data_IF_525408612199
#
_entry.id   IF_525408612199
#
_cell.length_a   1.000
_cell.length_b   1.000
_cell.length_c   1.000
_cell.angle_alpha   90.00
_cell.angle_beta   90.00
_cell.angle_gamma   90.00
#
_symmetry.space_group_name_H-M   'P 1'
#
loop_
_entity.id
_entity.type
_entity.pdbx_description
1 polymer ?
#
# COMPACT_ATOMS: atom_id res chain seq x y z
N UNK A 1 12.03 46.06 -26.73
CA UNK A 1 11.50 44.79 -26.59
C UNK A 1 11.78 44.33 -25.90
N UNK A 2 10.94 43.44 -24.92
CA UNK A 2 11.34 42.42 -23.98
C UNK A 2 11.60 42.62 -22.76
N UNK A 3 10.68 43.03 -21.78
CA UNK A 3 10.64 43.02 -20.64
C UNK A 3 9.14 42.09 -19.93
N UNK A 4 8.05 42.09 -20.90
CA UNK A 4 6.99 41.61 -20.68
C UNK A 4 7.03 40.54 -21.02
N UNK A 5 8.07 39.61 -22.12
CA UNK A 5 8.13 38.34 -22.51
C UNK A 5 8.70 37.40 -21.68
N UNK A 6 9.19 38.39 -20.16
CA UNK A 6 10.18 37.58 -18.93
C UNK A 6 9.49 37.29 -17.96
N UNK A 7 8.46 38.38 -18.06
CA UNK A 7 7.46 37.93 -16.61
C UNK A 7 6.37 36.51 -17.36
N UNK A 8 5.75 36.52 -18.24
CA UNK A 8 5.18 35.67 -18.40
C UNK A 8 5.97 34.50 -18.06
N UNK A 9 7.15 34.12 -18.81
CA UNK A 9 7.53 32.82 -18.63
C UNK A 9 7.34 32.56 -17.16
N UNK A 10 8.00 33.50 -16.24
CA UNK A 10 8.26 33.37 -14.60
C UNK A 10 6.61 32.64 -14.27
N UNK A 11 5.51 33.51 -14.39
CA UNK A 11 4.59 33.12 -14.06
C UNK A 11 3.79 31.93 -14.40
N UNK A 12 4.36 31.38 -15.82
CA UNK A 12 3.54 29.81 -15.98
C UNK A 12 4.48 29.10 -15.39
N UNK A 13 5.87 28.83 -14.95
CA UNK A 13 6.76 28.10 -14.27
C UNK A 13 6.14 27.31 -13.31
N UNK A 14 5.36 28.47 -12.30
CA UNK A 14 4.73 28.60 -11.22
C UNK A 14 3.15 28.07 -10.72
N UNK A 15 2.73 27.23 -12.12
CA UNK A 15 1.41 27.31 -11.77
C UNK A 15 1.09 25.81 -12.48
N UNK A 16 2.25 24.71 -12.27
CA UNK A 16 2.30 23.52 -12.94
C UNK A 16 3.03 22.06 -12.09
N UNK A 17 3.71 22.48 -10.88
CA UNK A 17 3.88 21.10 -10.10
C UNK A 17 2.36 20.72 -9.38
N UNK A 18 1.61 20.00 -10.37
CA UNK A 18 0.73 19.04 -9.78
C UNK A 18 1.21 18.16 -9.53
N UNK A 19 1.28 18.07 -7.39
CA UNK A 19 1.80 17.10 -7.34
C UNK A 19 0.47 16.22 -7.52
N UNK A 20 0.69 14.97 -8.19
CA UNK A 20 -0.25 14.18 -8.93
C UNK A 20 -0.30 13.30 -7.27
N UNK A 21 -1.92 13.38 -6.67
CA UNK A 21 -2.19 13.04 -5.52
C UNK A 21 -2.51 11.68 -6.02
N UNK A 22 -2.25 10.60 -5.75
CA UNK A 22 -2.47 8.78 -6.04
C UNK A 22 -3.78 9.06 -5.70
N UNK A 23 -4.39 8.69 -4.42
CA UNK A 23 -5.41 8.68 -3.63
C UNK A 23 -5.89 10.07 -2.60
N UNK A 24 -6.94 10.56 -2.49
CA UNK A 24 -7.49 11.78 -1.50
C UNK A 24 -8.30 10.69 -1.08
N UNK A 25 -8.16 10.15 0.62
CA UNK A 25 -9.47 9.59 1.29
C UNK A 25 -9.94 10.92 1.45
N UNK A 26 -11.57 10.92 1.62
CA UNK A 26 -12.65 11.88 2.64
C UNK A 26 -12.55 11.16 3.41
N UNK A 27 -12.05 12.06 4.98
CA UNK A 27 -12.60 12.02 6.21
C UNK A 27 -14.60 11.67 6.46
N UNK A 28 -14.39 10.91 7.33
CA UNK A 28 -15.94 10.15 7.53
C UNK A 28 -16.56 9.24 6.30
N UNK A 29 -15.79 9.08 5.24
CA UNK A 29 -16.22 8.08 4.63
C UNK A 29 -15.85 6.81 4.57
N UNK A 30 -16.24 5.39 4.62
CA UNK A 30 -16.00 4.31 4.49
C UNK A 30 -15.22 3.80 3.17
N UNK A 31 -14.47 3.41 2.77
CA UNK A 31 -13.79 2.53 1.35
C UNK A 31 -13.60 1.50 1.39
N UNK A 32 -14.80 0.69 0.97
CA UNK A 32 -14.85 -0.44 0.84
C UNK A 32 -14.25 -1.43 -0.24
N UNK A 33 -13.52 -2.34 -0.24
CA UNK A 33 -12.65 -3.28 -1.45
C UNK A 33 -13.21 -4.12 -1.12
N UNK A 34 -13.57 -5.46 -2.67
CA UNK A 34 -13.05 -6.55 -2.92
C UNK A 34 -11.77 -6.86 -3.24
N UNK A 35 -10.90 -7.98 -2.58
CA UNK A 35 -9.63 -8.70 -3.34
C UNK A 35 -10.09 -10.07 -4.12
N UNK A 36 -9.84 -10.32 -4.77
CA UNK A 36 -9.35 -11.49 -5.16
C UNK A 36 -8.30 -12.28 -5.68
N UNK A 37 -7.73 -12.84 -5.15
CA UNK A 37 -6.26 -13.11 -6.08
C UNK A 37 -5.86 -14.75 -6.36
N UNK A 38 -6.04 -14.84 -7.17
CA UNK A 38 -5.15 -16.45 -7.82
C UNK A 38 -3.58 -16.81 -7.92
N UNK A 39 -2.72 -17.47 -7.27
CA UNK A 39 -1.49 -17.42 -7.20
C UNK A 39 -1.17 -18.98 -7.31
N UNK A 40 -0.38 -18.90 -8.67
CA UNK A 40 0.83 -20.68 -8.98
C UNK A 40 1.76 -20.82 -8.59
N UNK A 41 1.49 -21.74 -7.94
CA UNK A 41 3.12 -22.12 -6.95
C UNK A 41 3.35 -22.92 -8.42
N UNK A 42 4.71 -22.79 -8.86
CA UNK A 42 5.54 -23.75 -9.28
C UNK A 42 5.83 -25.28 -8.35
N UNK A 43 5.56 -26.00 -9.10
CA UNK A 43 5.48 -27.29 -8.08
C UNK A 43 5.16 -27.40 -6.31
N UNK A 44 3.90 -26.45 -6.12
CA UNK A 44 3.41 -26.22 -5.16
C UNK A 44 2.21 -26.43 -5.12
N UNK A 45 1.27 -25.76 -6.12
CA UNK A 45 -0.16 -25.76 -6.81
C UNK A 45 -0.48 -24.62 -6.58
N UNK A 46 -1.96 -24.42 -7.11
CA UNK A 46 -2.77 -22.85 -7.28
C UNK A 46 -3.53 -22.88 -6.04
N UNK A 47 -3.49 -21.40 -5.48
CA UNK A 47 -4.18 -20.70 -4.29
C UNK A 47 -5.11 -20.24 -5.01
N UNK A 48 -5.88 -19.82 -4.08
CA UNK A 48 -7.18 -18.73 -4.02
C UNK A 48 -7.10 -17.73 -2.91
N UNK A 49 -7.25 -16.58 -3.16
CA UNK A 49 -7.02 -15.66 -1.77
C UNK A 49 -8.74 -14.54 -1.96
N UNK A 50 -9.37 -14.58 -1.41
CA UNK A 50 -10.38 -13.73 -1.37
C UNK A 50 -10.75 -13.13 -0.13
N UNK A 51 -10.58 -11.24 -0.09
CA UNK A 51 -11.12 -10.76 1.33
C UNK A 51 -11.45 -9.43 0.87
N UNK A 52 -12.58 -9.25 1.87
CA UNK A 52 -13.29 -7.91 1.57
C UNK A 52 -12.68 -6.92 2.89
N UNK A 53 -12.58 -6.04 2.85
CA UNK A 53 -11.53 -5.34 3.64
C UNK A 53 -12.23 -3.62 3.29
N UNK A 54 -11.86 -2.99 4.56
CA UNK A 54 -12.63 -1.87 4.36
C UNK A 54 -11.17 -0.58 4.89
N UNK A 55 -11.25 0.56 4.57
CA UNK A 55 -10.35 2.02 4.84
C UNK A 55 -11.49 2.61 5.34
N UNK A 56 -10.48 3.79 6.71
CA UNK A 56 -11.16 4.52 7.00
C UNK A 56 -10.04 5.73 7.27
N UNK A 57 -10.32 7.28 7.20
CA UNK A 57 -9.48 8.11 7.57
C UNK A 57 -9.54 8.08 9.53
N UNK A 58 -8.82 8.27 9.74
CA UNK A 58 -8.39 8.63 11.51
C UNK A 58 -7.83 9.75 11.44
N UNK A 59 -6.76 10.22 11.12
CA UNK A 59 -6.42 10.99 11.51
C UNK A 59 -5.61 11.61 9.99
N UNK A 60 -5.77 13.12 10.04
CA UNK A 60 -4.93 13.85 8.39
C UNK A 60 -4.07 14.79 8.82
N UNK A 61 -2.86 14.83 8.13
CA UNK A 61 -1.88 15.99 8.02
C UNK A 61 -1.52 16.20 6.67
N UNK A 62 -1.05 17.07 6.76
CA UNK A 62 -0.41 17.81 5.47
C UNK A 62 0.43 17.42 4.47
N UNK A 63 1.11 16.04 5.37
CA UNK A 63 2.01 15.33 4.93
C UNK A 63 1.83 14.05 4.24
N UNK A 64 0.53 13.24 5.00
CA UNK A 64 -0.17 11.98 4.73
C UNK A 64 -1.28 11.98 5.47
N UNK A 65 -1.88 10.67 5.65
CA UNK A 65 -3.31 10.63 5.94
C UNK A 65 -3.49 8.98 6.90
N UNK A 66 -3.65 9.03 7.78
CA UNK A 66 -3.39 7.96 8.69
C UNK A 66 -4.80 7.14 8.55
N UNK A 67 -4.85 5.82 7.80
CA UNK A 67 -6.10 5.25 7.39
C UNK A 67 -6.22 3.79 8.09
N UNK A 68 -7.16 3.43 9.17
CA UNK A 68 -7.59 2.54 9.91
C UNK A 68 -8.18 1.14 8.48
N UNK A 69 -7.62 0.64 8.82
CA UNK A 69 -8.31 -1.16 7.84
C UNK A 69 -8.43 -1.89 8.79
N UNK A 70 -9.65 -2.05 8.13
CA UNK A 70 -10.64 -3.45 8.89
C UNK A 70 -10.58 -4.62 7.78
N UNK A 71 -10.70 -5.91 8.32
CA UNK A 71 -10.82 -7.06 7.53
C UNK A 71 -11.95 -7.68 7.20
N UNK A 72 -13.29 -7.48 7.16
CA UNK A 72 -14.34 -7.78 7.24
C UNK A 72 -14.55 -9.55 6.76
N UNK A 73 -13.92 -10.06 5.91
CA UNK A 73 -13.93 -11.38 6.03
C UNK A 73 -12.33 -11.63 4.74
N UNK A 74 -11.73 -12.90 5.29
CA UNK A 74 -10.68 -13.57 4.58
C UNK A 74 -10.43 -15.12 4.65
N UNK A 75 -10.27 -15.52 3.24
CA UNK A 75 -10.90 -17.07 2.46
C UNK A 75 -8.89 -16.77 2.24
N UNK A 76 -8.52 -17.83 2.48
CA UNK A 76 -7.28 -18.35 1.74
C UNK A 76 -7.27 -20.11 1.00
N UNK A 77 -7.37 -20.72 0.10
CA UNK A 77 -7.65 -21.97 -0.03
C UNK A 77 -6.75 -22.56 -1.28
N UNK A 78 -6.37 -23.94 -1.44
CA UNK A 78 -5.81 -24.58 -2.41
C UNK A 78 -7.22 -25.12 -3.65
N UNK A 79 -6.12 -24.55 -4.54
CA UNK A 79 -7.14 -24.66 -5.55
C UNK A 79 -7.43 -26.41 -5.88
N UNK A 80 -9.02 -26.23 -5.46
CA UNK A 80 -9.31 -27.80 -6.05
C UNK A 80 -10.08 -28.45 -4.24
N UNK A 81 -9.39 -27.65 -3.37
CA UNK A 81 -10.26 -28.32 -2.67
C UNK A 81 -11.32 -27.91 -1.87
N UNK A 82 -12.32 -29.21 -1.66
CA UNK A 82 -13.46 -28.65 -0.99
C UNK A 82 -13.47 -28.84 0.57
N UNK A 83 -13.36 -27.33 1.12
CA UNK A 83 -12.76 -27.28 2.60
C UNK A 83 -11.89 -25.81 2.28
N UNK A 84 -12.00 -24.65 2.70
CA UNK A 84 -10.79 -23.58 3.35
C UNK A 84 -10.07 -24.02 4.79
N UNK A 85 -9.09 -23.66 4.80
CA UNK A 85 -8.57 -23.84 6.38
C UNK A 85 -9.35 -22.44 6.80
N UNK A 86 -10.68 -22.71 7.05
CA UNK A 86 -11.26 -22.21 8.49
C UNK A 86 -10.23 -21.81 9.48
N UNK A 87 -9.15 -21.86 9.53
CA UNK A 87 -8.25 -21.65 10.61
C UNK A 87 -8.41 -20.19 10.78
N UNK A 88 -9.50 -20.43 12.33
CA UNK A 88 -10.07 -19.31 12.74
C UNK A 88 -9.56 -18.00 13.48
N UNK A 89 -8.60 -17.19 11.94
CA UNK A 89 -7.53 -15.98 12.05
C UNK A 89 -8.81 -14.71 12.35
N UNK A 90 -7.83 -14.43 13.94
CA UNK A 90 -8.67 -13.20 14.43
C UNK A 90 -7.85 -11.88 13.76
N UNK A 91 -8.93 -11.38 13.04
CA UNK A 91 -8.33 -9.71 12.61
C UNK A 91 -9.22 -8.96 13.18
N UNK A 92 -9.48 -9.27 14.49
CA UNK A 92 -10.42 -8.21 14.85
C UNK A 92 -9.40 -7.13 15.64
N UNK A 93 -8.17 -7.35 15.58
CA UNK A 93 -7.63 -6.09 16.78
C UNK A 93 -6.92 -5.07 15.41
N UNK A 94 -7.38 -3.93 16.00
CA UNK A 94 -7.02 -2.64 14.93
C UNK A 94 -5.46 -2.71 14.40
N UNK A 95 -5.42 -1.81 13.14
CA UNK A 95 -4.40 -1.93 12.44
C UNK A 95 -4.25 -0.60 11.72
N UNK A 96 -3.53 0.01 11.72
CA UNK A 96 -3.21 1.39 10.96
C UNK A 96 -1.90 2.30 10.39
N UNK A 97 -2.09 2.33 9.22
CA UNK A 97 -0.72 3.23 8.88
C UNK A 97 -0.94 4.84 8.25
N UNK A 98 0.54 5.17 7.84
CA UNK A 98 0.07 6.63 7.38
C UNK A 98 0.35 6.72 5.79
N UNK A 99 -0.01 7.38 5.19
CA UNK A 99 -0.05 6.84 3.39
C UNK A 99 0.13 8.75 2.86
N UNK A 100 1.29 8.72 2.36
CA UNK A 100 1.85 9.65 1.45
C UNK A 100 0.38 10.92 0.29
N UNK A 101 1.02 11.65 0.04
CA UNK A 101 -0.13 11.98 -1.03
C UNK A 101 0.39 11.33 -2.55
N UNK A 102 1.82 11.07 -2.74
CA UNK A 102 2.31 10.04 -3.98
C UNK A 102 2.04 8.10 -3.38
N UNK A 103 1.16 8.07 -2.64
CA UNK A 103 0.93 6.42 -1.98
C UNK A 103 1.68 5.56 -1.62
N UNK A 104 2.97 6.21 -0.95
CA UNK A 104 3.91 5.70 -0.02
C UNK A 104 3.34 5.23 1.14
N UNK A 105 3.24 4.09 1.86
CA UNK A 105 3.14 3.76 3.01
C UNK A 105 3.88 3.76 3.84
N UNK A 106 4.12 4.44 5.32
CA UNK A 106 4.92 4.34 6.07
C UNK A 106 3.82 4.33 7.74
N UNK A 107 5.22 3.99 8.53
CA UNK A 107 4.68 4.00 9.52
C UNK A 107 3.67 3.29 9.98
N UNK A 108 3.47 1.99 10.41
CA UNK A 108 2.38 0.92 10.68
C UNK A 108 2.48 0.60 12.12
N UNK A 109 0.92 0.62 12.47
CA UNK A 109 0.25 0.44 13.92
C UNK A 109 -0.58 -0.30 14.19
N UNK A 110 -0.63 -0.82 15.26
CA UNK A 110 -1.18 -2.38 15.65
C UNK A 110 -0.50 -2.60 17.26
N UNK A 111 -1.91 -3.31 17.55
CA UNK A 111 -1.31 -3.73 18.72
C UNK A 111 -0.51 -5.18 18.49
N UNK A 112 -0.48 -6.00 19.34
CA UNK A 112 0.71 -7.23 19.90
C UNK A 112 -0.08 -8.28 18.57
N UNK A 113 0.28 -8.83 17.82
CA UNK A 113 -0.84 -9.76 17.11
C UNK A 113 0.03 -10.82 16.23
N UNK A 114 -0.98 -12.08 16.03
CA UNK A 114 0.12 -13.11 15.34
C UNK A 114 0.78 -12.90 14.30
N UNK A 115 1.83 -13.44 13.53
CA UNK A 115 2.97 -12.58 13.12
C UNK A 115 1.96 -12.81 11.57
N UNK A 116 2.01 -14.09 11.00
CA UNK A 116 0.31 -14.37 10.06
C UNK A 116 -0.25 -13.05 10.18
N UNK A 117 -1.23 -12.88 11.07
CA UNK A 117 -2.07 -11.99 11.08
C UNK A 117 -1.41 -10.63 10.10
N UNK A 118 -0.27 -10.62 10.77
CA UNK A 118 0.25 -8.95 10.60
C UNK A 118 0.82 -8.67 9.18
N UNK A 119 1.26 -9.91 8.82
CA UNK A 119 1.92 -10.20 7.26
C UNK A 119 0.73 -9.74 5.74
N UNK A 120 -0.12 -11.21 6.55
CA UNK A 120 -1.38 -10.51 5.84
C UNK A 120 -2.08 -9.20 5.68
N UNK A 121 -2.40 -8.22 6.91
CA UNK A 121 -2.65 -6.98 7.02
C UNK A 121 -1.87 -5.79 6.51
N UNK A 122 -0.44 -6.13 6.37
CA UNK A 122 0.40 -5.40 5.70
C UNK A 122 0.43 -5.66 4.10
N UNK A 123 0.39 -6.90 3.26
CA UNK A 123 0.00 -7.01 2.59
C UNK A 123 -1.30 -6.47 1.69
N UNK A 124 -2.18 -6.34 2.67
CA UNK A 124 -3.39 -5.69 1.78
C UNK A 124 -3.35 -3.94 2.51
N UNK A 125 -2.88 -3.83 2.96
CA UNK A 125 -2.37 -1.99 3.04
C UNK A 125 -1.41 -1.92 2.10
N UNK A 126 -0.87 -2.87 1.58
CA UNK A 126 0.40 -2.28 0.14
C UNK A 126 -0.47 -1.86 -0.58
N UNK A 127 -1.56 -3.16 -0.99
CA UNK A 127 -2.47 -3.29 -2.37
C UNK A 127 -2.57 -1.33 -2.83
N UNK A 128 -2.38 -0.77 -1.88
CA UNK A 128 -2.70 0.71 -1.65
C UNK A 128 -1.56 1.67 -2.18
N UNK A 129 -0.49 0.94 -1.98
CA UNK A 129 1.36 1.08 -2.40
C UNK A 129 1.07 1.53 -3.83
N UNK A 130 0.98 2.91 -4.08
CA UNK A 130 1.09 3.10 -5.95
C UNK A 130 2.59 2.97 -5.95
N UNK A 131 3.51 3.46 -5.32
CA UNK A 131 5.05 3.00 -5.25
C UNK A 131 5.69 1.60 -5.17
N UNK A 132 4.91 0.98 -6.07
CA UNK A 132 5.37 -0.47 -6.42
C UNK A 132 6.34 -0.68 -7.53
N UNK A 133 6.68 0.08 -8.49
CA UNK A 133 7.73 0.27 -9.01
C UNK A 133 7.68 1.80 -9.87
N UNK A 134 8.77 2.93 -9.19
CA UNK A 134 8.92 3.79 -10.25
C UNK A 134 11.01 3.47 -10.26
N UNK A 135 11.47 3.21 -11.71
CA UNK A 135 13.04 2.99 -11.03
C UNK A 135 13.60 4.70 -11.65
N UNK A 136 13.66 5.23 -10.84
CA UNK A 136 14.52 6.45 -10.74
C UNK A 136 15.27 6.74 -9.50
N UNK A 137 15.18 6.16 -8.11
CA UNK A 137 15.40 6.99 -7.10
C UNK A 137 16.50 5.90 -6.16
N UNK A 138 17.61 5.94 -6.85
CA UNK A 138 18.81 4.97 -5.97
C UNK A 138 19.61 5.86 -5.92
N UNK A 139 19.38 6.98 -5.16
CA UNK A 139 20.70 7.95 -4.77
C UNK A 139 21.25 7.42 -3.27
N UNK A 140 22.65 7.67 -4.10
CA UNK A 140 23.99 6.84 -3.07
C UNK A 140 23.86 7.40 -2.23
N UNK A 141 23.88 7.15 -1.06
CA UNK A 141 24.14 7.60 0.15
C UNK A 141 23.28 7.95 1.54
N UNK A 142 21.85 6.99 1.56
CA UNK A 142 20.99 6.90 2.98
C UNK A 142 21.13 5.99 3.21
N UNK A 143 22.03 4.72 3.70
CA UNK A 143 22.19 3.98 4.31
C UNK A 143 22.36 4.37 5.69
N UNK A 144 21.02 4.39 6.60
CA UNK A 144 21.27 4.49 7.95
C UNK A 144 20.86 2.96 8.42
N UNK A 145 22.08 2.56 8.99
CA UNK A 145 22.00 1.16 9.84
C UNK A 145 21.00 1.43 10.76
N UNK A 146 20.19 0.37 10.77
CA UNK A 146 19.10 0.40 11.98
C UNK A 146 17.93 -0.46 11.06
N UNK A 147 18.07 -1.75 10.71
CA UNK A 147 17.20 -2.36 9.22
C UNK A 147 15.78 -3.18 10.42
N UNK A 148 15.08 -2.50 10.09
CA UNK A 148 13.82 -3.26 10.65
C UNK A 148 12.99 -2.72 9.52
N UNK A 149 13.03 -2.04 8.38
CA UNK A 149 12.19 -1.53 7.19
C UNK A 149 12.22 -3.21 6.36
N UNK A 150 10.74 -3.42 6.46
CA UNK A 150 10.31 -4.03 5.29
C UNK A 150 10.63 -3.50 3.90
N UNK A 151 11.66 -4.04 3.22
CA UNK A 151 11.74 -3.86 1.46
C UNK A 151 11.57 -4.73 1.19
N UNK A 152 10.61 -4.83 0.33
CA UNK A 152 10.09 -5.87 -0.78
C UNK A 152 11.37 -6.02 -1.81
N UNK A 153 12.00 -7.05 -1.25
CA UNK A 153 13.11 -7.34 -2.69
C UNK A 153 12.55 -8.71 -3.69
N UNK A 154 12.47 -8.31 -4.65
CA UNK A 154 12.33 -9.35 -5.95
C UNK A 154 13.34 -8.96 -6.10
N UNK A 155 13.99 -10.66 -6.84
CA UNK A 155 15.18 -10.87 -7.52
C UNK A 155 14.05 -11.40 -9.00
N UNK A 156 14.10 -10.04 -10.10
CA UNK A 156 13.16 -10.71 -11.04
C UNK A 156 14.91 -10.95 -12.18
N UNK A 157 14.67 -12.12 -12.58
CA UNK A 157 15.26 -12.25 -13.70
C UNK A 157 14.69 -12.79 -14.35
N UNK A 158 14.21 -12.29 -16.05
CA UNK A 158 13.60 -12.83 -16.81
C UNK A 158 13.82 -11.58 -17.94
N UNK A 159 14.80 -12.63 -19.10
CA UNK A 159 14.70 -11.75 -20.43
C UNK A 159 14.17 -10.67 -20.60
N UNK A 160 14.58 -9.49 -21.90
CA UNK A 160 14.26 -8.71 -22.80
C UNK A 160 13.31 -8.80 -23.42
#
# INVERSE_FOLDING_TARGET
>A
MNLISSLIVFVLTFLGLGITQFIKFQENVVYSYKVNTDVDFQNVGKFQLEAKISFTVIDNAPSYQELLLKVDSFYFRRSGETGGSDDDVDFSKWFSFHIKPNGEILNVFHPPDDEDVLAIKKGLAGLLSAKLHGKEEAHPGLVREGDGQWKYQTQEIGNE
#
